data_IF_369774560975
#
_entry.id   IF_369774560975
#
_cell.length_a   1.000
_cell.length_b   1.000
_cell.length_c   1.000
_cell.angle_alpha   90.00
_cell.angle_beta   90.00
_cell.angle_gamma   90.00
#
_symmetry.space_group_name_H-M   'P 1'
#
loop_
_entity.id
_entity.type
_entity.pdbx_description
1 polymer ?
#
# COMPACT_ATOMS: atom_id res chain seq x y z
N UNK A 1 18.39 -20.11 3.30
CA UNK A 1 17.54 -18.93 3.11
C UNK A 1 16.62 -19.29 1.87
N UNK A 2 15.17 -19.30 2.03
CA UNK A 2 14.98 -19.27 1.11
C UNK A 2 14.82 -18.12 0.57
N UNK A 3 14.56 -17.51 -0.87
CA UNK A 3 14.41 -15.93 -1.66
C UNK A 3 12.82 -16.16 -1.12
N UNK A 4 12.38 -15.66 -0.74
CA UNK A 4 11.39 -15.02 -0.23
C UNK A 4 10.99 -14.30 -1.68
N UNK A 5 10.01 -14.93 -2.50
CA UNK A 5 9.75 -14.37 -3.85
C UNK A 5 8.69 -13.12 -3.55
N UNK A 6 9.45 -12.19 -3.82
CA UNK A 6 8.77 -10.65 -3.40
C UNK A 6 7.46 -10.71 -4.35
N UNK A 7 6.86 -11.79 -5.36
CA UNK A 7 5.57 -11.54 -5.90
C UNK A 7 4.63 -11.48 -4.71
N UNK A 8 4.83 -11.85 -3.40
CA UNK A 8 3.91 -11.83 -2.27
C UNK A 8 3.57 -10.36 -2.12
N UNK A 9 4.05 -9.38 -2.03
CA UNK A 9 4.02 -8.33 -1.19
C UNK A 9 3.58 -7.16 -2.28
N UNK A 10 2.27 -6.47 -1.63
CA UNK A 10 1.62 -5.75 -2.71
C UNK A 10 2.14 -4.49 -1.34
N UNK A 11 1.68 -3.54 -2.76
CA UNK A 11 2.23 -2.25 -2.25
C UNK A 11 3.68 -1.82 -1.93
N UNK A 12 4.51 -1.82 -2.99
CA UNK A 12 5.82 -1.98 -2.86
C UNK A 12 6.38 -0.76 -2.37
N UNK A 13 7.12 0.25 -2.03
CA UNK A 13 7.33 1.78 -1.15
C UNK A 13 8.58 1.62 -1.03
N UNK A 14 9.46 2.08 -2.35
CA UNK A 14 10.87 1.59 -2.45
C UNK A 14 11.24 2.77 -1.49
N UNK A 15 11.09 4.02 -1.45
CA UNK A 15 11.51 5.36 -1.04
C UNK A 15 11.51 5.19 0.21
N UNK A 16 10.87 4.17 1.30
CA UNK A 16 10.31 4.28 2.60
C UNK A 16 11.67 3.66 3.05
N UNK A 17 12.37 2.60 2.14
CA UNK A 17 13.56 1.77 2.72
C UNK A 17 14.74 2.66 2.52
N UNK A 18 14.95 3.53 1.39
CA UNK A 18 15.89 4.48 1.62
C UNK A 18 15.71 5.65 2.58
N UNK A 19 14.85 5.95 3.07
CA UNK A 19 14.53 6.85 4.20
C UNK A 19 14.84 5.99 5.94
N UNK A 20 15.25 4.95 5.84
CA UNK A 20 15.16 3.91 6.93
C UNK A 20 16.65 3.38 6.67
N UNK A 21 17.36 3.78 8.43
CA UNK A 21 18.32 2.96 8.63
C UNK A 21 18.02 1.37 8.55
N UNK A 22 17.04 0.95 8.89
CA UNK A 22 16.76 -0.70 8.57
C UNK A 22 15.63 -0.45 8.41
N UNK A 23 14.73 -1.37 7.37
CA UNK A 23 13.95 -1.62 7.05
C UNK A 23 13.08 -3.23 7.34
N UNK A 24 12.11 -3.54 8.11
CA UNK A 24 12.02 -4.95 7.90
C UNK A 24 10.40 -4.85 7.80
N UNK A 25 10.36 -6.29 6.67
CA UNK A 25 8.87 -6.59 6.49
C UNK A 25 8.30 -7.96 6.94
N UNK A 26 7.83 -8.13 6.94
CA UNK A 26 6.77 -9.36 7.52
C UNK A 26 5.94 -9.91 6.12
N UNK A 27 5.43 -10.16 5.23
CA UNK A 27 4.67 -10.60 4.89
C UNK A 27 3.71 -11.44 5.24
N UNK A 28 2.07 -11.08 4.98
CA UNK A 28 1.36 -12.14 5.23
C UNK A 28 -0.06 -12.36 4.32
N UNK A 29 -0.37 -11.50 3.11
CA UNK A 29 -0.93 -12.10 1.93
C UNK A 29 -2.15 -12.72 2.40
N UNK A 30 -2.73 -12.43 3.54
CA UNK A 30 -3.92 -13.20 4.12
C UNK A 30 -4.76 -11.93 4.89
N UNK A 31 -6.00 -12.49 4.50
CA UNK A 31 -6.95 -11.89 5.88
C UNK A 31 -7.57 -10.47 5.10
N UNK A 32 -7.32 -9.72 4.64
CA UNK A 32 -7.02 -8.27 3.87
C UNK A 32 -5.79 -7.46 4.28
N UNK A 33 -4.94 -8.34 4.44
CA UNK A 33 -3.68 -7.68 5.30
C UNK A 33 -2.40 -8.16 4.43
N UNK A 34 -1.92 -6.98 3.44
CA UNK A 34 -0.48 -7.72 2.69
C UNK A 34 0.75 -7.72 3.53
N UNK A 35 1.23 -7.30 4.28
CA UNK A 35 2.14 -7.50 5.42
C UNK A 35 2.18 -6.34 6.30
N UNK A 36 3.24 -6.47 7.56
CA UNK A 36 3.81 -5.63 8.39
C UNK A 36 4.98 -5.28 8.04
N UNK A 37 5.28 -4.02 8.59
CA UNK A 37 6.51 -3.32 8.55
C UNK A 37 6.93 -2.46 9.55
N UNK A 38 8.54 -2.52 10.21
CA UNK A 38 8.71 -1.78 11.19
C UNK A 38 10.21 -1.17 10.47
N UNK A 39 10.34 0.12 10.82
CA UNK A 39 11.76 0.59 10.54
C UNK A 39 11.88 1.48 11.53
N UNK A 40 12.95 2.31 11.45
CA UNK A 40 13.48 3.40 12.28
C UNK A 40 14.42 3.95 11.18
N UNK A 41 13.80 5.79 11.29
CA UNK A 41 14.09 6.67 10.38
C UNK A 41 15.82 7.00 10.29
N UNK A 42 16.79 6.98 9.18
CA UNK A 42 17.97 7.79 9.10
C UNK A 42 17.54 8.79 9.45
N UNK A 43 18.66 9.14 10.11
CA UNK A 43 18.81 11.45 10.48
C UNK A 43 19.17 11.83 9.05
N UNK A 44 20.08 11.16 8.47
CA UNK A 44 20.78 11.29 6.69
C UNK A 44 19.79 12.11 6.22
N UNK A 45 18.88 11.21 5.53
CA UNK A 45 17.52 10.63 4.81
C UNK A 45 16.10 11.11 5.44
N UNK A 46 16.61 12.29 6.51
CA UNK A 46 14.71 12.65 7.20
C UNK A 46 13.59 13.35 6.14
N UNK A 47 14.11 14.01 5.51
CA UNK A 47 13.10 15.18 4.42
C UNK A 47 13.48 13.85 3.11
N UNK A 48 13.17 12.79 2.97
CA UNK A 48 12.74 12.39 1.92
C UNK A 48 11.94 11.55 2.11
N UNK A 49 11.33 10.93 3.21
CA UNK A 49 10.43 9.97 3.03
C UNK A 49 8.92 10.28 2.08
N UNK A 50 9.41 9.37 0.62
CA UNK A 50 8.10 9.65 -0.52
C UNK A 50 7.81 8.49 -0.54
N UNK A 51 6.22 8.18 -0.34
CA UNK A 51 4.86 7.23 -0.77
C UNK A 51 4.96 7.48 -1.83
N UNK A 52 5.00 6.50 -2.68
CA UNK A 52 4.37 6.23 -4.06
C UNK A 52 2.57 5.66 -4.14
N UNK A 53 1.77 5.98 -4.82
CA UNK A 53 0.82 5.45 -4.98
C UNK A 53 0.49 3.81 -5.14
N UNK A 54 -0.10 2.95 -4.51
CA UNK A 54 -0.29 1.84 -4.29
C UNK A 54 -1.41 0.89 -4.13
N UNK A 55 -2.64 1.98 -4.04
CA UNK A 55 -4.00 1.47 -3.80
C UNK A 55 -4.59 0.83 -2.68
N UNK A 56 -3.10 0.81 -1.59
CA UNK A 56 -3.72 0.29 -0.22
C UNK A 56 -3.64 1.30 0.76
N UNK A 57 -4.25 1.22 1.95
CA UNK A 57 -4.66 1.65 3.35
C UNK A 57 -3.08 1.35 3.91
N UNK A 58 -2.73 2.29 4.92
CA UNK A 58 -1.77 1.86 5.83
C UNK A 58 -2.60 2.27 7.31
N UNK A 59 -2.38 1.81 8.05
CA UNK A 59 -2.20 1.87 9.54
C UNK A 59 -1.14 1.72 9.99
N UNK A 60 -0.18 3.29 10.73
CA UNK A 60 1.27 3.48 11.41
C UNK A 60 0.91 3.81 12.19
N UNK A 61 1.62 3.44 13.26
CA UNK A 61 1.96 3.64 14.70
C UNK A 61 3.11 4.53 14.75
N UNK A 62 3.45 5.35 15.89
CA UNK A 62 4.44 6.22 15.96
C UNK A 62 5.34 5.09 17.45
N UNK A 63 6.54 4.78 16.99
CA UNK A 63 6.97 4.54 18.88
C UNK A 63 8.04 5.37 19.23
N UNK A 64 7.95 6.53 19.19
CA UNK A 64 8.56 7.25 20.32
C UNK A 64 9.27 6.91 21.86
N UNK A 65 10.37 7.28 22.50
CA UNK A 65 10.47 7.38 23.64
C UNK A 65 10.01 7.28 24.37
N UNK A 66 8.93 8.15 24.46
CA UNK A 66 7.91 8.50 25.58
C UNK A 66 6.40 8.22 25.05
N UNK A 67 6.23 6.90 24.80
CA UNK A 67 5.11 5.98 24.64
C UNK A 67 5.24 6.68 23.11
N UNK A 68 3.70 6.15 22.73
CA UNK A 68 3.13 6.67 21.24
C UNK A 68 2.01 6.36 21.72
N UNK A 69 1.61 7.77 21.52
CA UNK A 69 0.35 8.54 21.24
C UNK A 69 -0.47 8.43 19.81
N UNK A 70 -0.15 8.22 19.28
CA UNK A 70 -0.08 8.55 17.78
C UNK A 70 -0.03 7.11 16.88
N UNK A 71 -1.24 7.15 16.29
CA UNK A 71 -1.45 6.30 15.12
C UNK A 71 -2.29 6.90 14.21
N UNK A 72 -2.17 6.65 12.72
CA UNK A 72 -3.24 7.25 11.61
C UNK A 72 -3.17 6.12 10.73
N UNK A 73 -4.46 6.00 10.21
CA UNK A 73 -4.57 5.61 8.82
C UNK A 73 -4.49 6.40 7.39
N UNK A 74 -3.85 6.11 6.70
CA UNK A 74 -3.17 6.79 5.34
C UNK A 74 -3.74 6.25 4.06
N UNK A 75 -4.72 6.64 3.50
CA UNK A 75 -5.02 5.95 1.98
C UNK A 75 -4.00 6.36 0.90
N UNK A 76 -3.90 5.39 0.08
CA UNK A 76 -3.53 5.59 -1.04
C UNK A 76 -3.15 7.00 -1.61
N UNK A 77 -2.10 7.65 -1.63
CA UNK A 77 -1.53 8.75 -2.76
C UNK A 77 -2.45 9.09 -4.00
N UNK A 78 -3.02 9.96 -4.73
CA UNK A 78 -3.33 9.37 -6.10
C UNK A 78 -2.35 9.94 -7.09
N UNK A 79 -1.42 10.90 -6.54
CA UNK A 79 -0.17 11.13 -7.52
C UNK A 79 1.10 11.49 -6.38
N UNK A 80 2.56 11.76 -7.49
CA UNK A 80 3.89 12.15 -6.78
C UNK A 80 3.66 13.21 -5.75
N UNK A 81 3.01 14.33 -5.86
CA UNK A 81 2.69 15.55 -5.69
C UNK A 81 2.23 15.33 -4.15
N UNK A 82 1.15 14.42 -3.90
CA UNK A 82 0.77 14.03 -2.68
C UNK A 82 1.65 13.48 -1.71
N UNK A 83 2.98 13.00 -1.84
CA UNK A 83 3.97 12.93 -1.07
C UNK A 83 4.37 13.81 0.22
N UNK A 84 3.55 14.68 0.23
CA UNK A 84 4.31 16.00 1.42
C UNK A 84 3.03 15.11 2.56
N UNK A 85 2.41 13.73 2.85
CA UNK A 85 1.06 14.07 3.08
C UNK A 85 1.12 12.93 4.58
N UNK A 86 3.11 12.77 4.41
CA UNK A 86 3.50 12.04 6.03
C UNK A 86 4.16 12.59 6.60
N UNK A 87 3.44 13.94 7.49
CA UNK A 87 4.16 14.69 8.48
C UNK A 87 4.43 13.89 9.84
N UNK A 88 3.90 12.57 9.81
CA UNK A 88 3.68 12.24 11.24
C UNK A 88 5.01 11.28 10.81
N UNK A 89 4.98 10.21 9.81
CA UNK A 89 6.49 9.88 9.43
C UNK A 89 7.12 10.57 9.37
N UNK A 90 7.54 11.43 8.86
CA UNK A 90 8.96 12.54 9.43
C UNK A 90 9.17 12.70 10.57
N UNK A 91 8.05 13.06 11.31
CA UNK A 91 8.31 13.20 12.83
C UNK A 91 8.96 12.48 14.08
N UNK A 92 8.19 10.60 13.62
CA UNK A 92 8.47 9.36 14.14
C UNK A 92 10.11 9.06 14.39
N UNK A 93 10.66 8.91 15.53
CA UNK A 93 11.75 8.09 15.40
C UNK A 93 11.97 7.06 14.38
N UNK A 94 10.62 6.46 15.11
CA UNK A 94 10.77 4.73 14.97
C UNK A 94 9.32 4.62 14.43
N UNK A 95 8.54 3.44 13.52
CA UNK A 95 7.36 3.29 12.75
C UNK A 95 7.09 2.01 12.87
N UNK A 96 6.11 1.67 13.38
CA UNK A 96 5.32 -0.06 13.40
C UNK A 96 4.10 0.82 12.29
N UNK A 97 4.31 -0.71 11.11
CA UNK A 97 2.81 0.12 10.00
C UNK A 97 2.34 -1.85 9.49
N UNK A 98 1.16 -1.57 9.41
CA UNK A 98 0.35 -2.41 8.66
C UNK A 98 -0.04 -1.93 7.43
N UNK A 99 -0.08 -2.31 6.24
CA UNK A 99 -0.34 -3.08 4.87
C UNK A 99 -1.26 -3.38 5.21
N UNK A 100 -2.32 -2.87 4.31
CA UNK A 100 -3.64 -3.79 3.80
C UNK A 100 -3.62 -3.92 2.55
N UNK A 101 -3.96 -5.22 1.80
CA UNK A 101 -4.27 -5.22 0.35
C UNK A 101 -4.76 -3.81 -0.09
N UNK A 102 -4.44 -4.09 -1.33
CA UNK A 102 -5.09 -2.71 -2.49
C UNK A 102 -6.68 -3.45 -2.32
N UNK A 103 -7.75 -2.55 -2.04
CA UNK A 103 -9.07 -2.62 -2.23
C UNK A 103 -9.79 -3.55 -1.58
N UNK A 104 -8.95 -3.77 -0.06
CA UNK A 104 -9.49 -4.17 1.11
C UNK A 104 -10.73 -3.64 1.79
N UNK A 105 -12.20 -3.53 1.46
CA UNK A 105 -12.56 -2.76 1.70
C UNK A 105 -13.49 -2.64 3.48
N UNK A 106 -12.56 -3.74 4.47
CA UNK A 106 -12.83 -4.52 5.65
C UNK A 106 -12.43 -3.16 6.25
N UNK A 107 -12.80 -2.37 6.91
CA UNK A 107 -11.45 -0.73 7.84
C UNK A 107 -12.28 -0.98 8.92
N UNK A 108 -11.54 -0.69 9.72
CA UNK A 108 -12.08 -0.46 11.43
C UNK A 108 -13.02 0.36 11.07
N UNK A 109 -13.79 0.04 12.49
CA UNK A 109 -14.87 1.21 12.74
C UNK A 109 -15.56 1.80 11.56
N UNK A 110 -16.07 0.89 10.93
CA UNK A 110 -17.29 0.85 9.52
C UNK A 110 -16.68 1.84 8.45
N UNK A 111 -15.62 2.61 8.74
CA UNK A 111 -15.24 3.22 7.55
C UNK A 111 -15.14 2.52 5.62
N UNK A 112 -14.99 3.28 5.21
CA UNK A 112 -14.28 3.33 3.44
C UNK A 112 -13.86 3.88 3.60
N UNK A 113 -12.59 2.83 2.32
CA UNK A 113 -11.70 3.20 1.47
C UNK A 113 -11.63 4.45 1.56
N UNK A 114 -12.53 5.06 0.66
CA UNK A 114 -12.75 6.75 0.49
C UNK A 114 -12.76 7.64 1.21
N UNK A 115 -12.78 7.30 2.33
CA UNK A 115 -12.50 8.12 3.53
C UNK A 115 -10.66 8.43 3.66
N UNK A 116 -10.38 7.42 3.32
CA UNK A 116 -8.76 7.52 3.94
C UNK A 116 -8.14 7.88 2.43
N UNK A 117 -8.44 7.73 0.97
CA UNK A 117 -7.77 7.74 0.08
C UNK A 117 -7.06 9.56 0.27
N UNK A 118 -6.25 9.42 -0.36
CA UNK A 118 -5.28 10.41 -0.16
C UNK A 118 -5.72 11.37 1.06
N UNK A 119 -5.77 11.12 1.98
CA UNK A 119 -6.22 12.00 3.71
C UNK A 119 -5.03 10.82 4.52
N UNK A 120 -5.14 11.77 6.08
CA UNK A 120 -4.64 10.95 6.87
C UNK A 120 -5.20 11.26 7.74
N UNK A 121 -6.31 9.72 8.71
CA UNK A 121 -7.45 9.69 9.70
C UNK A 121 -6.54 9.70 11.22
N UNK A 122 -6.25 10.01 12.06
CA UNK A 122 -6.02 10.06 13.40
C UNK A 122 -7.27 8.67 13.77
N UNK A 123 -6.25 6.85 13.96
CA UNK A 123 -6.41 6.10 14.09
C UNK A 123 -7.51 5.94 15.74
N UNK A 124 -7.10 6.84 16.73
CA UNK A 124 -8.25 7.42 17.98
C UNK A 124 -9.64 7.23 17.84
N UNK A 125 -10.07 8.43 16.73
CA UNK A 125 -11.07 8.90 15.72
C UNK A 125 -12.22 7.95 15.77
N UNK A 126 -11.14 6.54 15.15
CA UNK A 126 -11.85 5.67 14.40
C UNK A 126 -11.76 4.17 15.00
N UNK A 127 -11.12 3.95 16.26
CA UNK A 127 -11.28 3.26 17.29
C UNK A 127 -12.38 3.67 18.75
N UNK A 128 -12.18 4.54 19.38
CA UNK A 128 -13.02 4.76 19.90
C UNK A 128 -11.62 5.35 20.82
N UNK A 129 -12.40 6.40 22.16
CA UNK A 129 -11.39 6.62 23.32
C UNK A 129 -11.17 5.37 24.16
N UNK A 130 -12.11 4.36 24.23
CA UNK A 130 -11.97 2.95 25.04
C UNK A 130 -11.02 1.89 24.47
N UNK A 131 -10.70 2.27 23.09
CA UNK A 131 -9.75 1.20 22.60
C UNK A 131 -8.30 1.36 22.87
N UNK A 132 -7.51 0.22 23.59
CA UNK A 132 -5.97 0.57 23.84
C UNK A 132 -5.05 -0.35 23.42
N UNK A 133 -5.52 -0.49 21.85
CA UNK A 133 -4.71 -1.22 20.56
C UNK A 133 -3.86 -0.44 20.75
N UNK A 134 -4.03 1.05 20.33
CA UNK A 134 -2.35 1.53 20.25
C UNK A 134 -1.33 1.49 21.60
N UNK A 135 -2.08 1.43 22.62
CA UNK A 135 -1.37 1.64 23.72
C UNK A 135 -0.66 0.37 23.80
N UNK A 136 -1.02 -0.90 23.54
CA UNK A 136 -0.73 -2.28 23.76
C UNK A 136 0.16 -2.21 22.10
N UNK A 137 0.18 -2.07 21.13
CA UNK A 137 1.39 -1.62 20.44
C UNK A 137 2.38 -0.80 20.49
N UNK A 138 2.51 0.25 21.22
CA UNK A 138 3.36 1.55 21.32
C UNK A 138 4.22 0.79 22.59
N UNK A 139 3.97 0.43 23.84
CA UNK A 139 4.20 0.18 24.84
C UNK A 139 4.91 -1.51 24.28
N UNK A 140 5.09 -1.93 23.27
CA UNK A 140 5.58 -3.27 22.79
C UNK A 140 7.01 -3.22 21.91
N UNK A 141 7.89 -3.33 22.41
CA UNK A 141 9.41 -3.33 21.59
C UNK A 141 9.60 -4.79 20.48
N UNK A 142 9.19 -5.84 20.62
CA UNK A 142 9.15 -6.69 20.12
C UNK A 142 7.99 -6.78 18.59
N UNK A 143 8.66 -6.80 17.23
CA UNK A 143 7.91 -6.30 16.12
C UNK A 143 7.15 -7.91 16.01
N UNK A 144 7.17 -8.99 16.69
CA UNK A 144 6.51 -10.18 16.37
C UNK A 144 5.44 -10.37 16.80
N UNK A 145 5.57 -9.76 18.44
CA UNK A 145 4.09 -9.15 19.61
C UNK A 145 3.26 -8.44 19.17
N UNK A 146 4.25 -7.03 17.98
CA UNK A 146 3.08 -6.20 17.35
C UNK A 146 2.51 -6.21 17.00
N UNK A 147 2.71 -7.54 15.67
CA UNK A 147 2.25 -8.31 14.49
C UNK A 147 1.35 -9.23 15.70
N UNK A 148 1.19 -9.86 16.49
CA UNK A 148 0.04 -10.72 17.11
C UNK A 148 -0.90 -10.40 17.90
N UNK A 149 -0.72 -8.72 18.43
CA UNK A 149 -1.57 -8.23 19.22
C UNK A 149 -2.76 -7.45 18.17
N UNK A 150 -1.83 -7.12 17.01
CA UNK A 150 -2.99 -6.29 15.83
C UNK A 150 -3.74 -7.26 15.02
N UNK A 151 -3.00 -8.37 14.71
CA UNK A 151 -3.71 -8.90 14.15
C UNK A 151 -4.76 -9.79 14.42
N UNK A 152 -4.65 -9.77 15.59
CA UNK A 152 -5.46 -10.42 17.07
C UNK A 152 -6.70 -9.64 16.80
N UNK A 153 -6.75 -8.48 17.18
CA UNK A 153 -7.48 -7.33 17.45
C UNK A 153 -8.08 -7.62 15.41
N UNK A 154 -7.80 -7.12 14.50
CA UNK A 154 -7.88 -7.34 12.97
C UNK A 154 -8.69 -8.23 12.52
N UNK A 155 -8.43 -9.88 12.93
CA UNK A 155 -9.19 -10.58 12.72
C UNK A 155 -10.00 -10.68 13.44
N UNK A 156 -10.29 -10.00 14.61
CA UNK A 156 -11.85 -10.13 15.24
C UNK A 156 -12.71 -9.39 14.28
N UNK A 157 -12.45 -8.06 14.01
CA UNK A 157 -13.56 -6.83 13.19
C UNK A 157 -13.48 -7.69 11.57
N UNK A 158 -12.53 -8.15 11.16
CA UNK A 158 -12.48 -8.73 9.84
C UNK A 158 -13.55 -9.80 9.57
N UNK A 159 -14.10 -10.82 10.76
CA UNK A 159 -14.62 -11.91 10.83
C UNK A 159 -15.98 -11.20 11.28
N UNK A 160 -16.61 -10.41 11.78
CA UNK A 160 -17.71 -9.88 12.17
C UNK A 160 -17.95 -9.04 10.25
N UNK A 161 -17.21 -8.40 9.64
CA UNK A 161 -17.50 -7.68 8.41
C UNK A 161 -17.62 -8.57 6.87
N UNK A 162 -16.50 -9.83 6.56
CA UNK A 162 -16.85 -10.07 5.55
C UNK A 162 -17.49 -11.03 5.41
N UNK A 163 -18.46 -11.16 6.02
CA UNK A 163 -19.98 -12.23 5.38
C UNK A 163 -21.04 -10.79 5.34
N UNK A 164 -20.67 -9.83 5.60
CA UNK A 164 -21.32 -8.59 5.47
C UNK A 164 -21.12 -7.89 3.28
N UNK A 165 -19.79 -8.28 3.95
CA UNK A 165 -19.51 -7.37 2.04
C UNK A 165 -19.27 -8.06 1.09
N UNK A 166 -19.39 -10.02 1.56
CA UNK A 166 -19.26 -10.85 0.46
C UNK A 166 -20.24 -10.62 -0.27
N UNK A 167 -21.78 -10.34 0.61
CA UNK A 167 -23.07 -10.34 -0.30
C UNK A 167 -23.37 -8.72 -1.34
N UNK A 168 -22.27 -7.88 -1.09
CA UNK A 168 -22.60 -6.89 -2.33
C UNK A 168 -21.57 -5.89 -3.40
N UNK A 169 -21.19 -7.64 -3.58
CA UNK A 169 -19.52 -7.21 -4.42
C UNK A 169 -19.08 -7.33 -5.68
N UNK A 170 -20.11 -6.11 -6.59
CA UNK A 170 -19.78 -5.64 -7.67
C UNK A 170 -18.10 -4.86 -7.44
N UNK A 171 -17.90 -4.06 -6.81
CA UNK A 171 -16.59 -3.29 -6.13
C UNK A 171 -15.86 -4.65 -5.95
N UNK A 172 -16.16 -5.01 -5.18
CA UNK A 172 -14.93 -6.24 -4.55
C UNK A 172 -14.36 -7.33 -6.10
N UNK A 173 -15.21 -7.51 -7.11
CA UNK A 173 -15.36 -8.26 -8.20
C UNK A 173 -14.37 -7.58 -9.14
N UNK A 174 -15.22 -6.15 -9.15
CA UNK A 174 -14.07 -4.89 -10.34
C UNK A 174 -12.16 -4.83 -9.75
N UNK A 175 -11.98 -4.94 -8.74
CA UNK A 175 -10.70 -5.20 -8.13
C UNK A 175 -9.99 -6.13 -8.41
N UNK A 176 -10.88 -7.15 -7.80
CA UNK A 176 -9.96 -8.40 -8.21
C UNK A 176 -9.30 -8.15 -9.86
N UNK A 177 -10.78 -8.22 -10.30
CA UNK A 177 -10.28 -8.13 -11.74
C UNK A 177 -9.04 -7.04 -12.78
N UNK A 178 -9.23 -5.91 -11.84
CA UNK A 178 -8.09 -4.89 -12.15
C UNK A 178 -7.05 -5.43 -11.93
N UNK A 179 -6.85 -6.10 -10.18
CA UNK A 179 -5.63 -6.94 -10.17
C UNK A 179 -5.17 -7.80 -10.36
N UNK A 180 -5.88 -9.27 -10.95
CA UNK A 180 -5.47 -10.46 -12.14
C UNK A 180 -4.83 -9.50 -13.23
N UNK A 181 -5.67 -8.92 -13.80
CA UNK A 181 -5.23 -8.06 -14.98
C UNK A 181 -3.99 -7.60 -15.12
N UNK A 182 -3.37 -6.95 -14.05
CA UNK A 182 -2.06 -6.45 -13.87
C UNK A 182 -2.19 -4.66 -13.91
N UNK A 183 -3.74 -4.60 -13.82
CA UNK A 183 -4.17 -3.47 -14.28
C UNK A 183 -4.44 -3.00 -15.92
N UNK A 184 -4.29 -4.03 -16.57
CA UNK A 184 -4.10 -3.85 -18.09
C UNK A 184 -5.79 -4.08 -18.91
N UNK A 185 -6.88 -4.26 -17.72
CA UNK A 185 -8.19 -4.82 -17.82
C UNK A 185 -8.71 -3.27 -18.35
N UNK A 186 -9.71 -3.34 -19.21
CA UNK A 186 -10.43 -2.17 -19.85
C UNK A 186 -11.69 -1.91 -19.21
N UNK A 187 -12.27 -1.39 -18.48
CA UNK A 187 -13.64 -0.94 -18.16
C UNK A 187 -15.05 -1.57 -18.04
N UNK A 188 -14.96 -1.49 -19.96
CA UNK A 188 -15.86 -1.97 -21.19
C UNK A 188 -15.83 -3.23 -20.80
N UNK A 189 -14.66 -4.02 -21.13
CA UNK A 189 -14.44 -5.41 -20.81
C UNK A 189 -15.62 -5.91 -19.58
N UNK A 190 -15.19 -4.92 -18.05
CA UNK A 190 -16.13 -5.44 -17.00
C UNK A 190 -17.88 -4.67 -16.96
N UNK A 191 -17.65 -3.88 -17.83
CA UNK A 191 -19.23 -3.71 -18.14
C UNK A 191 -19.86 -4.76 -19.04
N UNK A 192 -19.64 -5.69 -20.08
CA UNK A 192 -20.10 -6.48 -21.08
C UNK A 192 -20.40 -7.66 -20.03
N UNK A 193 -19.02 -7.76 -19.16
CA UNK A 193 -19.44 -9.29 -18.19
C UNK A 193 -20.06 -8.98 -17.73
N UNK A 194 -20.27 -7.99 -17.13
CA UNK A 194 -21.26 -7.64 -15.63
C UNK A 194 -22.43 -7.48 -15.87
N UNK A 195 -22.86 -6.83 -16.72
CA UNK A 195 -24.35 -6.84 -17.36
C UNK A 195 -24.45 -4.62 -16.98
N UNK A 196 -23.19 -4.02 -16.00
CA UNK A 196 -23.53 -2.97 -15.69
C UNK A 196 -22.85 -2.01 -16.08
N UNK A 197 -23.36 -0.27 -16.45
CA UNK A 197 -22.88 0.25 -17.34
C UNK A 197 -21.57 0.85 -17.22
N UNK A 198 -20.66 1.34 -17.86
CA UNK A 198 -19.44 1.98 -17.08
C UNK A 198 -19.47 3.07 -16.32
N UNK A 199 -21.05 4.07 -16.56
CA UNK A 199 -21.37 5.01 -15.84
C UNK A 199 -20.93 4.54 -14.84
N UNK A 200 -22.26 3.57 -14.35
CA UNK A 200 -22.42 3.06 -12.92
C UNK A 200 -21.76 1.66 -12.76
N UNK A 201 -20.50 1.39 -12.83
CA UNK A 201 -19.55 0.96 -12.34
C UNK A 201 -18.40 2.18 -12.01
N UNK A 202 -18.34 3.32 -12.86
CA UNK A 202 -17.43 4.56 -12.41
C UNK A 202 -17.61 5.47 -11.07
N UNK A 203 -19.13 5.57 -10.76
CA UNK A 203 -20.13 5.90 -9.89
C UNK A 203 -19.41 5.12 -8.63
N UNK A 204 -19.99 3.83 -9.01
CA UNK A 204 -19.68 3.08 -7.57
C UNK A 204 -18.33 2.63 -6.79
N UNK A 205 -17.15 2.43 -7.98
CA UNK A 205 -16.24 2.68 -7.61
C UNK A 205 -15.46 3.92 -7.10
N UNK A 206 -15.56 5.06 -7.52
CA UNK A 206 -15.65 6.57 -6.82
C UNK A 206 -16.19 6.51 -5.65
N UNK A 207 -17.54 6.10 -4.94
CA UNK A 207 -18.11 6.02 -3.93
C UNK A 207 -17.36 5.24 -3.18
N UNK A 208 -16.54 4.34 -3.21
CA UNK A 208 -16.18 2.94 -2.02
C UNK A 208 -14.75 3.24 -1.93
N UNK A 209 -14.06 4.05 -3.14
CA UNK A 209 -11.82 4.33 -3.01
C UNK A 209 -11.59 5.52 -3.13
N UNK A 210 -12.69 6.55 -3.46
CA UNK A 210 -12.15 7.66 -3.98
C UNK A 210 -11.43 8.38 -5.08
N UNK A 211 -11.33 7.05 -5.76
CA UNK A 211 -10.71 7.16 -6.98
C UNK A 211 -12.05 5.92 -8.27
N UNK A 212 -11.11 6.66 -9.46
CA UNK A 212 -11.91 5.80 -10.69
C UNK A 212 -11.28 4.72 -10.99
N UNK A 213 -11.89 3.61 -11.56
CA UNK A 213 -11.73 2.34 -11.71
C UNK A 213 -10.20 2.51 -12.93
N UNK A 214 -10.28 3.21 -13.73
CA UNK A 214 -8.85 3.82 -14.36
C UNK A 214 -7.70 3.97 -13.48
N UNK A 215 -8.16 5.13 -12.84
CA UNK A 215 -6.91 5.61 -11.83
C UNK A 215 -6.08 4.69 -11.32
N UNK A 216 -7.32 3.70 -10.83
CA UNK A 216 -6.59 2.41 -10.08
C UNK A 216 -5.76 1.43 -10.63
N UNK A 217 -6.16 0.74 -11.78
CA UNK A 217 -5.65 0.35 -13.01
C UNK A 217 -4.47 1.08 -13.45
N UNK A 218 -4.12 2.34 -13.39
CA UNK A 218 -2.52 2.54 -13.52
C UNK A 218 -1.83 2.35 -12.47
N UNK A 219 -2.70 2.92 -10.98
CA UNK A 219 -1.78 2.62 -10.05
C UNK A 219 -1.36 1.07 -9.88
N UNK A 220 -2.32 0.10 -10.28
CA UNK A 220 -1.75 -1.20 -9.98
C UNK A 220 -0.71 -1.56 -11.09
N UNK A 221 -1.04 -1.08 -12.11
CA UNK A 221 0.48 -1.60 -13.55
C UNK A 221 1.69 -0.38 -12.88
N UNK A 222 1.68 0.39 -12.70
CA UNK A 222 2.72 1.12 -11.93
C UNK A 222 3.58 -0.07 -10.94
N UNK A 223 2.88 -0.23 -9.81
CA UNK A 223 3.52 -0.73 -8.76
C UNK A 223 3.57 -2.36 -9.29
N UNK A 224 3.29 -3.41 -10.28
CA UNK A 224 3.77 -4.17 -11.30
C UNK A 224 5.12 -3.75 -12.09
N UNK A 225 5.16 -2.37 -12.46
CA UNK A 225 6.59 -2.67 -12.96
C UNK A 225 7.80 -1.81 -12.62
N UNK A 226 7.14 -1.12 -10.93
CA UNK A 226 8.04 -0.75 -10.00
C UNK A 226 8.53 -2.36 -9.71
N UNK A 227 7.67 -3.29 -8.96
CA UNK A 227 8.50 -4.38 -8.77
C UNK A 227 9.15 -5.24 -9.87
N UNK A 228 9.16 -5.27 -11.14
CA UNK A 228 9.30 -5.77 -12.10
C UNK A 228 10.85 -5.51 -12.34
N UNK A 229 11.10 -4.02 -12.48
CA UNK A 229 12.65 -3.12 -12.17
C UNK A 229 13.50 -3.85 -10.75
N UNK A 230 12.41 -3.35 -9.72
CA UNK A 230 13.39 -4.07 -8.28
C UNK A 230 13.60 -5.67 -8.61
N UNK A 231 13.20 -6.41 -9.17
CA UNK A 231 13.15 -8.04 -9.78
C UNK A 231 14.48 -7.93 -11.03
N UNK A 232 15.22 -6.58 -11.33
CA UNK A 232 16.25 -6.67 -12.41
C UNK A 232 15.65 -6.80 -13.66
N UNK A 233 14.35 -6.52 -14.07
CA UNK A 233 13.41 -7.47 -15.55
C UNK A 233 14.16 -6.53 -16.40
N UNK A 234 13.88 -6.59 -17.99
CA UNK A 234 14.29 -5.94 -18.63
C UNK A 234 13.25 -4.72 -19.30
N UNK A 235 13.41 -3.57 -19.47
CA UNK A 235 12.65 -2.64 -20.17
C UNK A 235 11.73 -2.75 -21.22
N UNK A 236 12.00 -4.06 -21.94
CA UNK A 236 11.45 -4.76 -23.40
C UNK A 236 10.42 -5.45 -22.43
N UNK A 237 10.61 -6.45 -21.93
CA UNK A 237 9.75 -7.27 -21.02
C UNK A 237 8.90 -6.51 -20.46
N UNK A 238 9.23 -5.77 -19.64
CA UNK A 238 8.20 -4.88 -18.70
C UNK A 238 7.46 -4.42 -19.85
N UNK A 239 7.85 -3.89 -20.74
CA UNK A 239 6.91 -2.97 -21.58
C UNK A 239 5.63 -3.88 -22.27
N UNK A 240 6.19 -5.05 -22.89
CA UNK A 240 5.10 -6.24 -23.40
C UNK A 240 4.29 -6.95 -22.08
N UNK A 241 4.34 -7.26 -20.74
CA UNK A 241 3.75 -7.90 -19.86
C UNK A 241 2.62 -6.67 -19.18
N UNK A 242 3.35 -5.72 -19.25
CA UNK A 242 1.94 -4.60 -18.48
C UNK A 242 1.05 -3.60 -19.78
N UNK A 243 1.75 -4.43 -20.62
CA UNK A 243 0.31 -3.48 -21.94
C UNK A 243 0.75 -2.11 -22.20
N UNK A 244 1.87 -1.74 -22.46
CA UNK A 244 2.45 -0.25 -23.08
C UNK A 244 2.76 -0.43 -24.30
N UNK A 245 2.47 0.05 -25.44
CA UNK A 245 2.96 0.49 -26.21
C UNK A 245 3.50 0.36 -26.69
N UNK A 246 4.89 1.59 -26.62
CA UNK A 246 6.25 1.25 -26.12
C UNK A 246 7.55 1.56 -25.26
N UNK A 247 8.78 1.89 -25.22
CA UNK A 247 9.29 2.38 -24.19
C UNK A 247 8.87 4.18 -23.38
N UNK A 248 8.32 4.59 -24.63
CA UNK A 248 8.01 6.19 -24.33
C UNK A 248 6.87 6.29 -23.61
N UNK A 249 6.01 5.45 -23.77
CA UNK A 249 4.24 5.40 -23.23
C UNK A 249 4.96 4.80 -21.61
N UNK A 250 5.53 3.87 -21.81
CA UNK A 250 5.77 3.33 -20.05
C UNK A 250 6.94 4.60 -19.25
N UNK A 251 7.81 4.94 -20.01
CA UNK A 251 8.07 6.25 -19.57
C UNK A 251 7.29 7.56 -18.60
N UNK A 252 6.36 7.95 -19.96
CA UNK A 252 5.74 9.01 -19.41
C UNK A 252 4.60 8.46 -18.23
N UNK A 253 4.50 7.46 -18.48
CA UNK A 253 3.37 6.38 -16.97
C UNK A 253 3.70 6.48 -15.57
N UNK A 254 5.46 5.55 -15.82
CA UNK A 254 6.02 5.62 -15.00
C UNK A 254 6.04 7.11 -14.33
N UNK A 255 6.67 7.96 -15.09
CA UNK A 255 7.02 9.16 -14.32
C UNK A 255 6.26 10.15 -13.65
N UNK A 256 4.92 9.80 -14.02
CA UNK A 256 3.62 10.83 -13.22
C UNK A 256 3.29 10.07 -12.31
N UNK A 257 4.11 9.00 -11.74
CA UNK A 257 4.16 8.42 -10.22
C UNK A 257 5.03 8.50 -9.54
N UNK A 258 6.08 8.44 -10.26
CA UNK A 258 7.62 8.45 -9.12
C UNK A 258 8.58 9.59 -9.63
N UNK A 259 8.45 10.38 -10.46
CA UNK A 259 8.72 11.75 -11.13
C UNK A 259 10.10 11.69 -12.09
N UNK A 260 10.70 10.54 -11.65
CA UNK A 260 12.03 9.81 -12.61
C UNK A 260 11.91 8.96 -13.74
N UNK A 261 12.68 8.45 -14.48
CA UNK A 261 12.09 7.30 -15.40
C UNK A 261 12.66 5.93 -14.76
N UNK A 262 11.72 4.84 -15.44
CA UNK A 262 12.31 3.63 -15.39
C UNK A 262 13.89 2.71 -15.08
N UNK A 263 14.72 3.63 -16.06
CA UNK A 263 15.94 3.12 -16.15
C UNK A 263 17.02 3.95 -14.54
N UNK A 264 16.47 5.29 -14.58
CA UNK A 264 16.93 6.17 -13.39
C UNK A 264 16.59 5.35 -12.19
N UNK A 265 15.77 5.02 -11.51
CA UNK A 265 15.00 4.54 -10.76
C UNK A 265 15.71 2.95 -10.41
N UNK A 266 15.82 1.91 -11.74
CA UNK A 266 16.57 0.72 -11.51
C UNK A 266 18.37 1.32 -11.06
N UNK A 267 18.52 2.01 -11.24
CA UNK A 267 20.14 2.33 -11.23
C UNK A 267 20.29 2.69 -9.90
N UNK A 268 19.17 3.71 -9.19
CA UNK A 268 19.18 3.82 -7.99
C UNK A 268 18.65 2.99 -6.94
N UNK A 269 17.80 1.74 -7.13
CA UNK A 269 17.60 0.68 -6.08
C UNK A 269 18.40 -0.48 -6.25
N UNK A 270 19.40 -0.81 -7.46
CA UNK A 270 20.01 -1.96 -7.66
C UNK A 270 21.51 -1.18 -6.77
N UNK A 271 21.67 -0.13 -5.86
CA UNK A 271 22.70 0.10 -5.21
C UNK A 271 22.75 -1.03 -3.42
N UNK A 272 23.98 -1.42 -3.09
CA UNK A 272 23.74 -2.39 -2.27
C UNK A 272 23.37 -2.17 -0.89
N UNK A 273 23.12 -0.43 -0.99
CA UNK A 273 22.86 0.16 0.06
C UNK A 273 21.17 -0.03 0.33
N UNK A 274 21.07 -0.15 -0.72
CA UNK A 274 18.91 -0.57 -0.87
C UNK A 274 18.93 -1.89 -0.02
N UNK A 275 19.71 -3.12 -1.06
CA UNK A 275 19.29 -4.46 -0.41
C UNK A 275 20.02 -4.41 1.57
N UNK A 276 21.31 -3.74 1.30
CA UNK A 276 21.25 -3.33 3.06
C UNK A 276 20.31 -3.27 4.14
N UNK A 277 19.73 -2.07 3.66
CA UNK A 277 18.62 -1.81 4.68
C UNK A 277 17.09 -2.56 4.94
N UNK A 278 16.95 -2.82 3.57
CA UNK A 278 15.68 -3.95 3.41
C UNK A 278 15.83 -5.56 4.20
N UNK A 279 15.76 -6.05 5.19
CA UNK A 279 15.23 -6.87 5.76
C UNK A 279 14.05 -7.79 6.04
N UNK A 280 13.75 -9.26 5.21
CA UNK A 280 12.37 -9.56 4.83
C UNK A 280 12.55 -10.70 6.61
N UNK A 281 11.31 -10.88 7.05
CA UNK A 281 11.41 -11.59 8.49
C UNK A 281 10.25 -12.78 8.00
N UNK A 282 10.44 -14.20 7.98
CA UNK A 282 9.37 -15.03 7.92
C UNK A 282 8.42 -15.17 8.79
#
# INVERSE_FOLDING_TARGET
MKEIDMEEVYGTQPLMVFAAEKYYIKPIMKDGISHFYRFKRSKENADKVLVVPDGCVDIVFSLDEKGCEKAFCYGSPLTLTDINYVPFVKTSREVFGVRLLPGNTIMPGGYSISDFTNKEVNLSKILGEDNDLIEKICRCDDFEEQTRIFTTYYLEEYRKRVLEVKKSNLSFYIINEIVKSKGTLKIEEISEETGYSTRYINKLFNETFGMSPKHFSKIIRFQGVLKALIQNKNLIDITESFGFCDQSHLNKEFKKFLGTSPKKFSETINNEEYIKRLSIIE
#
